data_IF_606635436631
#
_entry.id   IF_606635436631
#
_cell.length_a   1.000
_cell.length_b   1.000
_cell.length_c   1.000
_cell.angle_alpha   90.00
_cell.angle_beta   90.00
_cell.angle_gamma   90.00
#
_symmetry.space_group_name_H-M   'P 1'
#
loop_
_entity.id
_entity.type
_entity.pdbx_description
1 polymer ?
#
# COMPACT_ATOMS: atom_id res chain seq x y z
N UNK A 1 24.33 -25.53 -3.76
CA UNK A 1 24.29 -24.39 -3.71
C UNK A 1 23.67 -23.38 -2.47
N UNK A 2 23.98 -22.97 -1.89
CA UNK A 2 23.50 -22.68 -0.23
C UNK A 2 23.06 -21.27 -0.61
N UNK A 3 21.64 -20.97 -0.85
CA UNK A 3 21.04 -19.26 -0.59
C UNK A 3 21.49 -18.92 0.72
N UNK A 4 22.30 -17.52 0.58
CA UNK A 4 22.82 -16.72 1.69
C UNK A 4 21.79 -16.36 2.96
N UNK A 5 21.74 -16.73 4.12
CA UNK A 5 20.90 -16.13 5.43
C UNK A 5 20.28 -14.31 5.89
N UNK A 6 19.10 -14.75 5.30
CA UNK A 6 18.39 -13.46 5.62
C UNK A 6 18.80 -12.78 6.68
N UNK A 7 19.07 -11.55 6.68
CA UNK A 7 19.38 -10.69 7.88
C UNK A 7 18.21 -11.06 8.81
N UNK A 8 18.59 -11.22 10.16
CA UNK A 8 17.75 -11.03 11.02
C UNK A 8 17.17 -9.57 11.64
N UNK A 9 16.97 -9.13 10.73
CA UNK A 9 16.47 -7.22 10.84
C UNK A 9 15.87 -7.27 12.14
N UNK A 10 14.95 -8.18 13.20
CA UNK A 10 14.50 -8.07 14.55
C UNK A 10 13.35 -8.16 14.70
N UNK A 11 12.81 -7.50 12.95
CA UNK A 11 11.50 -7.10 12.99
C UNK A 11 10.14 -7.79 13.02
N UNK A 12 9.14 -7.95 13.23
CA UNK A 12 8.03 -9.23 13.10
C UNK A 12 7.82 -9.09 11.18
N UNK A 13 7.78 -10.73 11.88
CA UNK A 13 7.78 -11.29 10.00
C UNK A 13 5.90 -10.79 9.70
N UNK A 14 5.15 -10.06 10.20
CA UNK A 14 4.35 -9.07 9.61
C UNK A 14 4.41 -8.23 9.61
N UNK A 15 4.42 -7.51 8.36
CA UNK A 15 4.54 -6.37 8.11
C UNK A 15 3.63 -5.40 8.60
N UNK A 16 2.29 -5.24 9.40
CA UNK A 16 1.22 -4.53 9.55
C UNK A 16 1.72 -3.28 10.21
N UNK A 17 2.99 -3.01 10.88
CA UNK A 17 3.59 -1.93 11.85
C UNK A 17 3.72 -1.36 10.42
N UNK A 18 4.12 -1.50 9.59
CA UNK A 18 4.23 -0.80 8.39
C UNK A 18 2.89 0.64 8.40
N UNK A 19 1.53 0.08 8.97
CA UNK A 19 -0.09 0.84 8.70
C UNK A 19 0.10 1.13 10.12
N UNK A 20 1.31 1.42 10.63
CA UNK A 20 1.25 2.35 12.34
C UNK A 20 1.20 3.77 11.89
N UNK A 21 0.95 4.93 12.22
CA UNK A 21 0.75 6.37 12.38
C UNK A 21 0.34 6.41 10.82
N UNK A 22 -0.36 6.13 10.17
CA UNK A 22 -0.82 6.69 8.80
C UNK A 22 -1.99 7.97 8.62
N UNK A 23 -1.36 8.92 8.23
CA UNK A 23 -2.30 10.14 8.08
C UNK A 23 -3.52 10.13 7.42
N UNK A 24 -5.00 10.74 8.40
CA UNK A 24 -6.09 10.63 8.07
C UNK A 24 -6.64 10.32 6.33
N UNK A 25 -5.82 11.42 5.89
CA UNK A 25 -5.96 11.75 4.43
C UNK A 25 -5.85 9.90 3.83
N UNK A 26 -4.57 9.52 4.00
CA UNK A 26 -4.00 8.32 3.25
C UNK A 26 -4.82 7.06 4.07
N UNK A 27 -5.66 7.17 4.79
CA UNK A 27 -6.42 5.82 5.63
C UNK A 27 -7.87 5.98 4.85
N UNK A 28 -8.25 6.88 4.61
CA UNK A 28 -9.78 7.31 3.37
C UNK A 28 -9.01 7.12 2.51
N UNK A 29 -8.05 7.18 1.59
CA UNK A 29 -7.90 6.70 0.05
C UNK A 29 -7.62 5.25 0.55
N UNK A 30 -7.23 4.73 1.24
CA UNK A 30 -6.66 3.49 1.57
C UNK A 30 -8.35 2.36 1.57
N UNK A 31 -9.14 2.87 2.30
CA UNK A 31 -10.51 2.49 2.52
C UNK A 31 -11.12 2.46 1.46
N UNK A 32 -11.22 3.50 0.35
CA UNK A 32 -11.65 3.51 -0.88
C UNK A 32 -11.43 2.88 -1.69
N UNK A 33 -10.00 2.45 -1.97
CA UNK A 33 -9.17 1.60 -2.44
C UNK A 33 -9.97 -0.12 -2.81
N UNK A 34 -9.69 -0.01 -1.28
CA UNK A 34 -10.16 -1.44 -0.34
C UNK A 34 -11.71 -1.82 -1.54
N UNK A 35 -12.14 -0.87 -0.56
CA UNK A 35 -13.64 -1.02 -1.46
C UNK A 35 -14.05 -1.17 -2.88
N UNK A 36 -13.46 -0.73 -3.77
CA UNK A 36 -13.69 -0.74 -5.02
C UNK A 36 -12.40 -2.43 -5.52
N UNK A 37 -11.41 -2.87 -5.25
CA UNK A 37 -11.08 -3.97 -4.52
C UNK A 37 -12.11 -5.21 -4.53
N UNK A 38 -12.36 -5.38 -3.72
CA UNK A 38 -13.82 -5.96 -2.75
C UNK A 38 -15.04 -6.04 -3.78
N UNK A 39 -15.30 -5.15 -4.58
CA UNK A 39 -16.33 -4.65 -5.68
C UNK A 39 -15.78 -6.22 -6.83
N UNK A 40 -14.66 -5.69 -7.20
CA UNK A 40 -14.39 -6.37 -8.53
C UNK A 40 -13.94 -8.08 -8.13
N UNK A 41 -12.92 -8.07 -7.25
CA UNK A 41 -12.97 -9.30 -6.49
C UNK A 41 -14.04 -10.52 -6.84
N UNK A 42 -15.78 -9.18 -6.14
CA UNK A 42 -16.68 -10.36 -6.58
C UNK A 42 -17.63 -10.52 -7.63
N UNK A 43 -16.46 -9.88 -9.02
CA UNK A 43 -16.72 -9.62 -10.40
C UNK A 43 -17.92 -8.59 -10.53
N UNK A 44 -18.21 -7.19 -9.83
CA UNK A 44 -18.74 -6.33 -10.33
C UNK A 44 -18.38 -5.33 -10.98
N UNK A 45 -19.31 -4.86 -11.91
CA UNK A 45 -18.34 -3.71 -12.59
C UNK A 45 -18.65 -2.77 -12.00
N UNK A 46 -16.99 -1.91 -11.62
CA UNK A 46 -16.43 -0.79 -11.03
C UNK A 46 -16.13 -0.20 -12.55
N UNK A 47 -16.71 0.82 -12.59
CA UNK A 47 -16.10 1.90 -13.74
C UNK A 47 -15.45 2.61 -12.96
N UNK A 48 -14.90 2.87 -11.84
CA UNK A 48 -13.91 4.34 -10.89
C UNK A 48 -12.83 3.71 -10.02
N UNK A 49 -12.67 2.14 -10.54
CA UNK A 49 -11.70 1.51 -9.59
C UNK A 49 -10.13 2.29 -9.73
N UNK A 50 -10.12 2.83 -11.40
CA UNK A 50 -8.97 3.06 -11.88
C UNK A 50 -8.79 4.92 -11.27
N UNK A 51 -10.01 5.50 -10.91
CA UNK A 51 -10.11 6.69 -9.84
C UNK A 51 -9.58 6.65 -8.96
N UNK A 52 -9.88 5.32 -8.57
CA UNK A 52 -9.13 5.18 -7.08
C UNK A 52 -8.00 4.51 -6.65
N UNK A 53 -7.39 4.07 -7.53
CA UNK A 53 -6.46 3.42 -8.00
C UNK A 53 -5.47 4.67 -8.06
N UNK A 54 -5.24 5.85 -8.53
CA UNK A 54 -4.95 7.51 -9.34
C UNK A 54 -4.79 7.88 -7.26
N UNK A 55 -5.66 7.88 -7.42
CA UNK A 55 -6.30 8.94 -5.80
C UNK A 55 -5.19 8.10 -4.79
N UNK A 56 -5.20 7.11 -4.95
CA UNK A 56 -4.49 6.88 -3.85
C UNK A 56 -2.78 6.17 -4.16
N UNK A 57 -2.29 6.46 -5.54
CA UNK A 57 -1.30 6.96 -5.79
C UNK A 57 -0.79 8.02 -5.37
N UNK A 58 -1.44 9.05 -5.54
CA UNK A 58 -1.21 10.32 -5.75
C UNK A 58 -0.69 10.81 -4.21
N UNK A 59 -1.88 10.20 -2.70
CA UNK A 59 -1.47 10.46 -1.81
C UNK A 59 -0.68 9.34 -1.37
N UNK A 60 -0.06 8.58 -1.66
CA UNK A 60 1.03 7.90 -1.07
C UNK A 60 2.27 8.59 -1.73
N UNK A 61 2.30 8.84 -2.43
CA UNK A 61 3.27 10.07 -3.49
C UNK A 61 3.77 11.24 -2.56
N UNK A 62 2.71 12.43 -2.38
CA UNK A 62 1.91 13.23 -1.45
C UNK A 62 2.82 12.81 0.26
N UNK A 63 2.45 11.82 0.74
CA UNK A 63 2.77 11.44 2.10
C UNK A 63 4.33 11.27 2.06
N UNK A 64 4.78 10.09 0.90
CA UNK A 64 6.04 10.22 0.67
C UNK A 64 7.21 11.33 0.38
N UNK A 65 6.77 12.16 -0.39
CA UNK A 65 7.96 13.30 -0.99
C UNK A 65 7.32 14.52 0.04
N UNK A 66 6.54 14.48 1.00
CA UNK A 66 6.20 15.38 2.56
C UNK A 66 7.33 14.67 3.51
N UNK A 67 7.74 13.32 3.28
CA UNK A 67 8.21 12.87 4.56
C UNK A 67 7.06 12.32 6.11
N UNK A 68 5.99 12.56 5.40
CA UNK A 68 4.74 11.57 6.51
C UNK A 68 5.07 10.64 6.46
N UNK A 69 4.93 9.56 5.99
CA UNK A 69 5.72 8.29 5.96
C UNK A 69 7.01 8.04 5.10
N UNK A 70 7.66 6.45 5.88
CA UNK A 70 9.03 6.08 5.08
C UNK A 70 8.87 5.78 3.73
N UNK A 71 9.46 5.41 2.86
CA UNK A 71 9.51 4.86 1.93
C UNK A 71 9.50 3.79 1.66
N UNK A 72 9.78 2.94 2.99
CA UNK A 72 9.25 1.97 3.45
C UNK A 72 7.99 1.36 3.56
N UNK A 73 7.09 2.13 4.15
CA UNK A 73 5.49 2.01 4.58
C UNK A 73 5.54 2.76 2.83
N UNK A 74 5.45 3.56 2.33
CA UNK A 74 4.96 4.08 0.47
C UNK A 74 5.31 2.64 -0.25
N UNK A 75 6.13 1.86 -0.03
CA UNK A 75 6.47 1.13 -0.76
C UNK A 75 5.39 -0.22 -0.43
N UNK A 76 5.41 -0.88 0.68
CA UNK A 76 4.49 -1.19 1.21
C UNK A 76 2.84 -0.85 1.05
N UNK A 77 2.62 0.33 1.00
CA UNK A 77 1.30 0.65 0.91
C UNK A 77 0.61 0.15 -0.56
N UNK A 78 1.99 0.37 -1.74
CA UNK A 78 1.59 0.18 -3.13
C UNK A 78 1.80 -1.20 -3.73
N UNK A 79 2.45 -2.24 -2.65
CA UNK A 79 2.58 -3.18 -3.22
C UNK A 79 0.70 -4.20 -2.74
N UNK A 80 0.71 -3.62 -0.86
CA UNK A 80 -0.39 -4.48 -0.30
C UNK A 80 -1.46 -3.65 -1.46
N UNK A 81 -1.77 -2.33 -1.56
CA UNK A 81 -3.61 -1.58 -1.87
C UNK A 81 -3.15 -1.52 -3.72
N UNK A 82 -2.53 -1.28 -3.98
CA UNK A 82 -2.20 -0.78 -5.74
C UNK A 82 -1.48 -2.25 -6.09
N UNK A 83 -1.40 -3.22 -5.62
CA UNK A 83 -1.14 -4.60 -6.24
C UNK A 83 -0.04 -4.34 -7.23
N UNK A 84 0.91 -3.44 -7.06
CA UNK A 84 2.10 -3.34 -7.93
C UNK A 84 2.84 -3.88 -7.33
N UNK A 85 4.10 -4.20 -8.52
CA UNK A 85 5.41 -5.44 -8.02
C UNK A 85 6.43 -4.54 -8.02
N UNK A 86 7.58 -5.14 -6.92
CA UNK A 86 8.97 -4.22 -6.87
C UNK A 86 9.82 -4.74 -8.04
N UNK A 87 10.48 -4.44 -8.89
CA UNK A 87 11.60 -4.32 -9.84
C UNK A 87 12.86 -4.12 -9.33
#
# INVERSE_FOLDING_TARGET
MMGQPGHDTGLPADKSYLECGLPDFLRESIAQMQAAWDRLDRGEKDLRWDCDYCNLQADINNAEVNQVISSEQAWYLREKYLRMERE
#
